data_IF_332701239576
#
_entry.id   IF_332701239576
#
_cell.length_a   1.000
_cell.length_b   1.000
_cell.length_c   1.000
_cell.angle_alpha   90.00
_cell.angle_beta   90.00
_cell.angle_gamma   90.00
#
_symmetry.space_group_name_H-M   'P 1'
#
loop_
_entity.id
_entity.type
_entity.pdbx_description
1 polymer ?
#
# COMPACT_ATOMS: atom_id res chain seq x y z
N UNK A 1 -63.92 22.03 -16.78
CA UNK A 1 -64.14 22.41 -18.03
C UNK A 1 -63.29 22.35 -18.63
N UNK A 2 -62.93 21.50 -19.78
CA UNK A 2 -63.54 21.89 -21.16
C UNK A 2 -62.18 23.04 -22.02
N UNK A 3 -61.85 22.89 -22.60
CA UNK A 3 -61.39 21.80 -24.04
C UNK A 3 -60.43 22.40 -24.95
N UNK A 4 -58.94 21.50 -25.17
CA UNK A 4 -58.32 21.23 -26.32
C UNK A 4 -57.92 21.76 -27.21
N UNK A 5 -57.24 21.79 -28.38
CA UNK A 5 -56.46 21.05 -29.00
C UNK A 5 -54.96 20.98 -28.84
N UNK A 6 -53.96 20.25 -30.04
CA UNK A 6 -54.13 18.86 -31.09
C UNK A 6 -52.88 18.07 -30.81
N UNK A 7 -52.77 17.49 -31.84
CA UNK A 7 -51.22 16.81 -32.29
C UNK A 7 -51.28 16.51 -33.79
N UNK A 8 -50.80 16.01 -34.63
CA UNK A 8 -49.44 14.51 -34.64
C UNK A 8 -48.17 14.95 -34.76
N UNK A 9 -46.66 14.74 -34.92
CA UNK A 9 -46.65 13.09 -35.12
C UNK A 9 -45.01 13.38 -34.90
N UNK A 10 -44.39 11.90 -35.39
CA UNK A 10 -44.68 10.89 -35.86
C UNK A 10 -43.69 9.76 -35.15
N UNK A 11 -43.81 8.23 -35.24
CA UNK A 11 -43.50 6.98 -34.91
C UNK A 11 -43.19 6.53 -36.21
N UNK A 12 -41.43 5.38 -35.79
CA UNK A 12 -41.37 3.87 -36.47
C UNK A 12 -40.60 3.22 -35.68
N UNK A 13 -41.14 2.28 -34.95
CA UNK A 13 -40.36 0.73 -35.11
C UNK A 13 -39.01 0.67 -35.13
N UNK A 14 -38.32 -0.07 -34.57
CA UNK A 14 -38.90 -0.48 -33.21
C UNK A 14 -39.24 -2.41 -33.47
N UNK A 15 -38.49 -3.18 -33.52
CA UNK A 15 -38.49 -4.90 -33.47
C UNK A 15 -37.35 -5.72 -32.57
N UNK A 16 -37.55 -6.49 -31.58
CA UNK A 16 -36.68 -7.64 -31.10
C UNK A 16 -37.48 -8.76 -30.70
N UNK A 17 -37.46 -10.17 -30.94
CA UNK A 17 -37.58 -11.21 -31.22
C UNK A 17 -37.42 -12.66 -31.77
N UNK A 18 -37.61 -13.74 -31.14
CA UNK A 18 -37.76 -15.08 -31.14
C UNK A 18 -37.20 -15.71 -32.18
N UNK A 19 -36.09 -16.69 -32.19
CA UNK A 19 -36.43 -18.02 -32.17
C UNK A 19 -37.24 -18.78 -32.87
N UNK A 20 -36.71 -19.71 -33.55
CA UNK A 20 -37.41 -21.09 -33.95
C UNK A 20 -36.96 -22.33 -33.97
N UNK A 21 -37.56 -23.56 -33.98
CA UNK A 21 -36.85 -24.83 -34.47
C UNK A 21 -37.04 -25.32 -35.56
N UNK A 22 -36.45 -26.74 -35.58
CA UNK A 22 -36.58 -27.70 -36.63
C UNK A 22 -36.13 -27.27 -38.38
N UNK A 23 -35.95 -28.14 -38.87
CA UNK A 23 -35.98 -29.59 -39.18
C UNK A 23 -34.73 -30.27 -38.68
N UNK A 24 -34.64 -31.59 -38.54
CA UNK A 24 -33.37 -32.50 -38.62
C UNK A 24 -33.84 -33.67 -40.23
N UNK A 25 -32.56 -33.76 -41.45
CA UNK A 25 -32.40 -34.77 -42.56
C UNK A 25 -31.20 -35.57 -41.97
N UNK A 26 -31.51 -36.63 -41.44
CA UNK A 26 -31.05 -38.02 -41.71
C UNK A 26 -29.51 -37.98 -42.49
N UNK A 27 -28.53 -38.60 -41.45
CA UNK A 27 -27.58 -39.50 -42.38
C UNK A 27 -26.30 -39.11 -43.09
N UNK A 28 -25.44 -39.79 -42.74
CA UNK A 28 -23.92 -39.07 -43.42
C UNK A 28 -23.00 -39.26 -42.96
N UNK A 29 -21.94 -40.60 -42.75
CA UNK A 29 -21.10 -40.99 -42.32
C UNK A 29 -19.49 -40.87 -42.65
N UNK A 30 -18.84 -39.55 -41.93
CA UNK A 30 -17.46 -40.18 -41.51
C UNK A 30 -16.77 -39.30 -40.03
N UNK A 31 -15.61 -39.53 -39.61
CA UNK A 31 -15.09 -38.72 -38.70
C UNK A 31 -13.90 -37.80 -39.94
N UNK A 32 -13.82 -36.84 -39.52
CA UNK A 32 -12.36 -36.12 -39.47
C UNK A 32 -12.67 -34.80 -38.47
N UNK A 33 -11.82 -35.17 -37.37
CA UNK A 33 -11.70 -33.88 -36.58
C UNK A 33 -10.43 -32.66 -36.97
N UNK A 34 -11.24 -31.38 -37.47
CA UNK A 34 -10.66 -30.40 -37.29
C UNK A 34 -11.14 -29.43 -36.67
N UNK A 35 -10.41 -29.48 -35.37
CA UNK A 35 -10.49 -28.37 -34.21
C UNK A 35 -9.59 -27.23 -34.62
N UNK A 36 -10.11 -26.12 -35.45
CA UNK A 36 -9.25 -24.95 -36.15
C UNK A 36 -9.58 -24.25 -34.50
N UNK A 37 -7.94 -24.52 -33.64
CA UNK A 37 -7.60 -23.26 -32.52
C UNK A 37 -7.71 -22.49 -33.27
N UNK A 38 -8.78 -21.30 -32.98
CA UNK A 38 -8.74 -20.15 -33.53
C UNK A 38 -7.38 -19.55 -32.51
N UNK A 39 -6.32 -19.42 -32.62
CA UNK A 39 -5.39 -18.75 -31.81
C UNK A 39 -5.81 -16.86 -31.87
N UNK A 40 -6.65 -16.55 -30.90
CA UNK A 40 -6.89 -15.49 -31.10
C UNK A 40 -5.51 -14.93 -30.15
N UNK A 41 -4.89 -14.57 -30.67
CA UNK A 41 -3.68 -13.81 -29.70
C UNK A 41 -4.30 -12.99 -29.42
N UNK A 42 -4.31 -12.81 -27.96
CA UNK A 42 -4.69 -11.06 -27.31
C UNK A 42 -3.78 -10.22 -27.88
N UNK A 43 -4.37 -9.43 -28.50
CA UNK A 43 -3.75 -8.27 -28.60
C UNK A 43 -2.82 -7.60 -27.78
N UNK A 44 -1.25 -7.46 -28.04
CA UNK A 44 -0.08 -7.30 -27.71
C UNK A 44 -0.98 -5.86 -26.07
N UNK A 45 -0.57 -6.43 -24.61
CA UNK A 45 -0.78 -5.58 -23.81
C UNK A 45 -1.24 -4.22 -24.18
N UNK A 46 -1.85 -3.64 -24.28
CA UNK A 46 -1.84 -1.78 -24.76
C UNK A 46 -2.12 -1.17 -23.29
N UNK A 47 -2.35 -1.67 -22.19
CA UNK A 47 -2.15 -1.24 -20.57
C UNK A 47 -0.96 -0.46 -20.72
N UNK A 48 -0.50 0.71 -19.62
CA UNK A 48 0.33 2.23 -19.50
C UNK A 48 1.56 0.47 -18.88
N UNK A 49 2.07 1.00 -19.11
CA UNK A 49 3.24 -0.19 -18.27
C UNK A 49 3.78 0.08 -16.78
N UNK A 50 3.41 -0.59 -16.07
CA UNK A 50 3.46 -0.99 -14.83
C UNK A 50 4.94 -0.72 -14.01
N UNK A 51 5.78 0.08 -14.46
CA UNK A 51 7.19 0.30 -14.14
C UNK A 51 7.37 1.63 -14.91
N UNK A 52 6.74 2.65 -13.93
CA UNK A 52 7.79 3.94 -13.80
C UNK A 52 7.61 4.28 -12.57
N UNK A 53 8.48 3.47 -12.34
CA UNK A 53 9.22 4.01 -10.38
C UNK A 53 9.56 5.22 -10.06
N UNK A 54 8.66 5.69 -9.55
CA UNK A 54 9.85 6.97 -8.98
C UNK A 54 10.30 6.85 -7.74
N UNK A 55 10.52 5.23 -7.21
CA UNK A 55 11.04 5.03 -6.07
C UNK A 55 12.48 4.33 -6.29
N UNK A 56 12.35 3.95 -7.76
CA UNK A 56 13.39 3.43 -8.49
C UNK A 56 14.29 4.87 -8.72
N UNK A 57 13.47 5.89 -9.46
CA UNK A 57 14.37 7.17 -9.57
C UNK A 57 15.26 7.72 -8.67
N UNK A 58 14.13 7.94 -7.24
CA UNK A 58 14.89 8.69 -6.29
C UNK A 58 16.01 7.56 -5.35
N UNK A 59 15.93 6.21 -5.62
CA UNK A 59 16.84 5.34 -4.75
C UNK A 59 17.99 5.39 -6.14
N UNK A 60 17.98 5.40 -7.12
CA UNK A 60 19.33 5.30 -8.28
C UNK A 60 20.79 6.57 -7.65
N UNK A 61 20.40 6.93 -6.59
CA UNK A 61 21.10 8.05 -6.00
C UNK A 61 22.44 7.56 -5.52
N UNK A 62 22.46 6.35 -5.53
CA UNK A 62 23.90 4.71 -5.64
C UNK A 62 24.60 4.72 -6.25
N UNK A 63 24.15 4.77 -7.79
CA UNK A 63 24.52 4.38 -8.93
C UNK A 63 25.11 4.90 -9.99
N UNK A 64 23.40 6.22 -10.02
CA UNK A 64 23.72 7.47 -11.33
C UNK A 64 24.68 7.88 -11.13
N UNK A 65 25.35 8.12 -12.65
CA UNK A 65 26.45 9.33 -12.75
C UNK A 65 25.94 10.57 -13.05
N UNK A 66 24.54 10.69 -13.56
CA UNK A 66 23.74 11.83 -13.78
C UNK A 66 22.32 11.87 -13.86
N UNK A 67 21.76 12.85 -13.53
CA UNK A 67 19.96 13.09 -13.29
C UNK A 67 19.82 13.83 -14.63
N UNK A 68 18.96 13.21 -15.67
CA UNK A 68 18.64 14.52 -16.60
C UNK A 68 17.17 14.26 -16.85
N UNK A 69 16.60 15.78 -17.56
CA UNK A 69 15.70 15.94 -18.39
C UNK A 69 15.33 15.90 -19.32
N UNK A 70 14.82 15.11 -20.66
CA UNK A 70 15.54 15.51 -21.90
C UNK A 70 13.73 14.87 -22.74
N UNK A 71 14.09 14.54 -23.88
CA UNK A 71 13.40 14.27 -24.87
C UNK A 71 13.82 12.87 -25.73
N UNK A 72 13.26 11.52 -25.96
CA UNK A 72 13.42 10.21 -26.46
C UNK A 72 13.71 10.69 -28.13
N UNK A 73 14.83 10.38 -28.36
CA UNK A 73 14.98 10.73 -30.24
C UNK A 73 14.72 9.54 -30.91
N UNK A 74 15.36 8.89 -31.85
CA UNK A 74 15.63 7.66 -32.75
C UNK A 74 15.84 6.42 -31.41
N UNK A 75 14.81 5.89 -31.24
CA UNK A 75 14.81 4.50 -30.80
C UNK A 75 15.71 3.41 -31.56
N UNK A 76 16.03 2.16 -31.43
CA UNK A 76 16.84 1.45 -32.22
C UNK A 76 17.25 0.74 -31.29
N UNK A 77 16.79 -0.96 -31.75
CA UNK A 77 17.24 -2.18 -31.51
C UNK A 77 19.00 -2.81 -31.02
N UNK A 78 19.02 -3.45 -30.58
CA UNK A 78 20.88 -3.66 -29.95
C UNK A 78 20.18 -5.33 -30.75
N UNK A 79 19.57 -5.92 -30.28
CA UNK A 79 19.93 -6.96 -30.18
C UNK A 79 18.01 -8.24 -29.56
N UNK A 80 18.56 -9.09 -29.50
CA UNK A 80 17.02 -9.87 -28.83
C UNK A 80 16.39 -9.08 -28.03
N UNK A 81 16.73 -8.46 -26.36
CA UNK A 81 16.29 -7.94 -25.38
C UNK A 81 17.10 -6.77 -25.10
N UNK A 82 18.08 -5.47 -25.95
CA UNK A 82 19.05 -4.88 -25.90
C UNK A 82 17.99 -3.87 -26.98
N UNK A 83 18.11 -2.67 -26.44
CA UNK A 83 17.64 -1.39 -27.61
C UNK A 83 18.48 -0.11 -26.48
N UNK A 84 18.77 0.79 -27.70
CA UNK A 84 19.43 2.32 -27.63
C UNK A 84 18.25 3.37 -27.91
N UNK A 85 18.18 4.46 -27.60
CA UNK A 85 17.82 5.46 -27.75
C UNK A 85 19.09 6.41 -27.88
N UNK A 86 18.57 7.82 -28.85
CA UNK A 86 19.27 9.43 -28.96
C UNK A 86 18.41 9.79 -27.94
N UNK A 87 18.82 10.53 -26.57
CA UNK A 87 18.67 11.51 -25.77
C UNK A 87 18.60 12.88 -26.05
N UNK A 88 17.87 13.92 -26.29
CA UNK A 88 17.90 15.12 -26.25
C UNK A 88 18.15 15.70 -24.75
N UNK A 89 19.32 16.36 -24.32
CA UNK A 89 19.57 16.56 -22.73
C UNK A 89 18.49 17.92 -22.96
N UNK A 90 17.36 18.31 -22.18
CA UNK A 90 16.83 19.70 -21.96
C UNK A 90 17.54 20.58 -21.27
N UNK A 91 17.10 19.92 -19.82
CA UNK A 91 17.81 20.33 -18.46
C UNK A 91 18.64 19.19 -17.38
N UNK A 92 19.71 19.47 -16.96
CA UNK A 92 20.58 18.62 -16.01
C UNK A 92 20.58 19.21 -14.76
N UNK A 93 19.62 17.97 -14.03
CA UNK A 93 19.63 17.99 -12.63
C UNK A 93 20.88 17.79 -11.69
N UNK A 94 21.51 16.78 -11.84
CA UNK A 94 23.07 16.48 -11.09
C UNK A 94 23.53 16.09 -12.59
N UNK A 95 25.13 15.77 -11.99
CA UNK A 95 25.91 14.34 -12.63
C UNK A 95 27.16 15.24 -14.16
N UNK A 96 27.39 14.48 -14.54
CA UNK A 96 28.38 15.15 -15.33
C UNK A 96 28.31 15.37 -17.04
N UNK A 97 26.68 15.07 -16.88
CA UNK A 97 25.96 15.85 -18.52
C UNK A 97 26.11 17.01 -18.72
N UNK A 98 25.90 17.65 -19.68
CA UNK A 98 25.61 19.09 -19.92
C UNK A 98 24.15 19.22 -20.75
N UNK A 99 23.83 20.42 -20.51
CA UNK A 99 22.53 20.93 -20.85
C UNK A 99 22.55 20.97 -22.63
N UNK A 100 21.62 20.60 -23.60
CA UNK A 100 21.84 20.77 -24.61
C UNK A 100 22.57 19.25 -25.55
N UNK A 101 23.23 18.63 -24.27
CA UNK A 101 23.97 17.13 -24.73
C UNK A 101 23.22 16.09 -25.26
N UNK A 102 23.43 15.43 -26.67
CA UNK A 102 23.23 14.62 -27.36
C UNK A 102 23.84 13.62 -26.96
N UNK A 103 23.38 12.29 -26.21
CA UNK A 103 24.29 11.30 -25.43
C UNK A 103 22.68 10.23 -26.29
N UNK A 104 23.72 8.52 -25.94
CA UNK A 104 22.89 7.75 -25.97
C UNK A 104 22.57 7.20 -24.71
N UNK A 105 20.97 6.48 -24.91
CA UNK A 105 20.70 6.08 -23.63
C UNK A 105 20.44 4.25 -23.79
N UNK A 106 21.12 3.40 -23.09
CA UNK A 106 20.39 1.85 -23.48
C UNK A 106 19.42 1.63 -21.80
N UNK A 107 18.94 0.01 -22.51
CA UNK A 107 18.51 -0.46 -21.48
C UNK A 107 17.64 -1.97 -22.31
N UNK A 108 17.65 -3.32 -21.26
CA UNK A 108 17.00 -4.20 -22.06
C UNK A 108 15.60 -4.53 -21.33
N UNK A 109 15.31 -5.02 -22.45
CA UNK A 109 13.61 -5.41 -22.27
C UNK A 109 13.74 -7.36 -22.31
N UNK A 110 13.58 -7.97 -21.08
CA UNK A 110 13.09 -9.08 -21.09
C UNK A 110 12.15 -9.60 -21.76
N UNK A 111 10.83 -9.05 -21.53
CA UNK A 111 9.51 -8.94 -22.49
C UNK A 111 9.11 -8.64 -24.16
N UNK A 112 10.32 -9.23 -24.39
CA UNK A 112 10.52 -9.29 -26.06
C UNK A 112 8.99 -9.19 -27.00
N UNK A 113 8.08 -9.51 -26.73
CA UNK A 113 6.94 -9.22 -26.82
C UNK A 113 5.54 -7.96 -26.77
N UNK A 114 6.30 -7.46 -26.06
CA UNK A 114 6.19 -5.78 -25.70
C UNK A 114 6.48 -4.44 -26.56
N UNK A 115 5.65 -3.68 -26.85
CA UNK A 115 6.45 -2.68 -27.09
C UNK A 115 7.56 -1.73 -26.19
N UNK A 116 8.58 -1.12 -27.01
CA UNK A 116 9.91 -0.79 -26.11
C UNK A 116 9.77 -0.17 -24.92
N UNK A 117 10.77 0.37 -24.13
CA UNK A 117 10.34 1.13 -22.72
C UNK A 117 10.08 2.81 -23.04
N UNK A 118 11.09 2.49 -24.26
CA UNK A 118 10.50 4.35 -24.87
C UNK A 118 10.18 4.88 -25.96
N UNK A 119 9.45 5.77 -26.61
CA UNK A 119 9.18 6.09 -27.94
C UNK A 119 9.25 7.42 -28.85
N UNK A 120 10.10 7.70 -29.90
CA UNK A 120 10.36 8.82 -30.08
C UNK A 120 9.26 9.90 -29.76
N UNK A 121 9.82 10.87 -28.76
CA UNK A 121 8.95 12.11 -28.85
C UNK A 121 8.47 11.68 -26.99
N UNK A 122 8.95 10.79 -26.23
CA UNK A 122 8.69 10.75 -24.88
C UNK A 122 9.71 11.50 -24.30
N UNK A 123 9.17 12.85 -23.25
CA UNK A 123 9.42 14.01 -22.86
C UNK A 123 9.51 13.09 -21.39
N UNK A 124 10.71 12.63 -20.83
CA UNK A 124 11.43 11.98 -19.86
C UNK A 124 12.04 12.80 -18.56
N UNK A 125 12.47 11.97 -17.44
CA UNK A 125 13.26 12.38 -16.39
C UNK A 125 13.72 10.95 -16.34
N UNK A 126 14.86 10.74 -16.37
CA UNK A 126 16.58 9.66 -16.28
C UNK A 126 17.06 9.87 -15.46
N UNK A 127 17.28 8.68 -14.33
CA UNK A 127 18.69 8.83 -13.86
C UNK A 127 20.08 7.93 -15.04
N UNK A 128 21.02 8.32 -14.77
CA UNK A 128 21.51 7.39 -15.70
C UNK A 128 23.37 6.65 -15.15
N UNK A 129 22.85 5.44 -15.50
CA UNK A 129 24.23 4.94 -14.68
C UNK A 129 25.33 4.73 -15.56
N UNK A 130 26.34 4.48 -15.57
CA UNK A 130 27.60 4.00 -16.21
C UNK A 130 27.76 2.66 -16.97
N UNK A 131 27.47 2.40 -18.34
CA UNK A 131 27.43 1.53 -18.84
C UNK A 131 28.97 0.51 -18.77
N UNK A 132 29.01 -1.09 -17.90
CA UNK A 132 30.15 -1.23 -17.10
C UNK A 132 30.85 -2.27 -17.71
N UNK A 133 32.32 -1.68 -18.26
CA UNK A 133 33.40 -2.10 -19.02
C UNK A 133 33.32 -3.43 -19.06
N UNK A 134 33.52 -4.09 -18.10
CA UNK A 134 33.75 -5.32 -18.36
C UNK A 134 32.22 -6.58 -18.78
N UNK A 135 31.65 -6.07 -19.13
CA UNK A 135 30.49 -6.51 -19.41
C UNK A 135 30.88 -7.22 -21.25
N UNK A 136 30.04 -7.81 -20.98
CA UNK A 136 29.84 -8.38 -23.06
C UNK A 136 28.62 -7.43 -23.71
N UNK A 137 28.07 -6.56 -22.93
CA UNK A 137 27.29 -5.49 -22.93
C UNK A 137 27.53 -4.54 -23.67
N UNK A 138 28.57 -4.17 -23.02
CA UNK A 138 29.50 -2.73 -23.73
C UNK A 138 30.01 -3.45 -25.20
N UNK A 139 30.44 -4.57 -25.97
CA UNK A 139 30.50 -4.89 -27.03
C UNK A 139 29.73 -5.02 -27.85
N UNK A 140 28.22 -4.93 -27.58
CA UNK A 140 27.28 -4.47 -28.29
C UNK A 140 27.20 -3.28 -29.21
N UNK A 141 27.44 -2.50 -28.51
CA UNK A 141 27.37 -1.32 -29.24
C UNK A 141 28.49 -0.60 -30.51
N UNK A 142 28.41 0.11 -31.06
CA UNK A 142 29.59 0.45 -32.16
C UNK A 142 30.82 1.05 -31.70
N UNK A 143 32.05 0.54 -32.00
CA UNK A 143 32.92 1.12 -30.73
C UNK A 143 33.21 2.93 -31.12
N UNK A 144 32.53 3.23 -32.20
CA UNK A 144 32.47 5.27 -31.90
C UNK A 144 31.46 5.20 -30.63
N UNK A 145 30.89 4.77 -29.88
CA UNK A 145 29.73 4.94 -29.13
C UNK A 145 30.51 4.40 -27.53
N UNK A 146 31.60 3.64 -27.96
CA UNK A 146 31.91 3.06 -26.47
C UNK A 146 32.69 4.35 -25.14
N UNK A 147 33.21 5.04 -25.54
CA UNK A 147 33.91 6.31 -25.46
C UNK A 147 32.62 7.27 -24.42
N UNK A 148 32.43 7.00 -23.33
CA UNK A 148 31.84 7.61 -22.77
C UNK A 148 30.50 8.87 -23.29
N UNK A 149 29.65 7.80 -24.24
CA UNK A 149 28.70 8.54 -24.81
C UNK A 149 27.63 7.86 -24.70
N UNK A 150 27.71 6.17 -23.90
CA UNK A 150 26.52 5.33 -24.11
C UNK A 150 25.81 5.59 -22.20
N UNK A 151 24.81 5.86 -21.51
CA UNK A 151 24.96 5.55 -20.51
C UNK A 151 23.36 4.09 -20.74
N UNK A 152 23.19 3.41 -19.17
CA UNK A 152 22.25 2.86 -19.05
C UNK A 152 21.57 3.48 -17.98
N UNK A 153 20.12 3.45 -18.64
CA UNK A 153 18.58 3.69 -17.69
C UNK A 153 18.82 3.42 -16.08
N UNK A 154 19.04 3.68 -15.12
CA UNK A 154 19.71 3.25 -14.02
C UNK A 154 18.64 1.98 -13.62
N UNK A 155 18.62 1.42 -12.71
CA UNK A 155 18.11 0.60 -11.54
C UNK A 155 17.27 -0.25 -12.40
N UNK A 156 17.52 -0.95 -13.47
CA UNK A 156 18.12 -2.13 -14.64
C UNK A 156 16.61 -1.58 -15.80
N UNK A 157 16.73 -0.04 -15.63
CA UNK A 157 15.93 0.55 -16.62
C UNK A 157 14.40 1.31 -16.51
N UNK A 158 14.67 0.89 -15.02
CA UNK A 158 13.14 1.43 -14.39
C UNK A 158 12.78 2.99 -13.74
N UNK A 159 14.50 3.47 -13.36
CA UNK A 159 14.40 4.94 -13.13
C UNK A 159 14.38 5.91 -13.71
N UNK A 160 12.98 6.12 -14.26
CA UNK A 160 12.64 6.83 -14.91
C UNK A 160 10.84 7.63 -14.74
N UNK A 161 10.41 8.73 -15.47
CA UNK A 161 9.34 9.02 -15.43
C UNK A 161 9.23 10.10 -16.74
N UNK A 162 7.96 9.81 -17.78
CA UNK A 162 7.43 10.01 -18.72
C UNK A 162 5.84 11.17 -18.37
N UNK A 163 6.37 12.73 -18.92
CA UNK A 163 5.43 13.28 -19.30
C UNK A 163 5.61 14.58 -17.83
N UNK A 164 6.67 14.15 -16.78
CA UNK A 164 7.13 14.72 -15.70
C UNK A 164 7.11 16.88 -16.30
N UNK A 165 6.04 17.62 -15.53
CA UNK A 165 6.48 19.10 -15.73
C UNK A 165 8.27 19.86 -15.29
N UNK A 166 8.93 20.14 -15.71
CA UNK A 166 10.23 20.69 -15.46
C UNK A 166 10.08 21.48 -13.92
N UNK A 167 8.88 22.27 -13.60
CA UNK A 167 8.78 22.79 -12.52
C UNK A 167 8.44 21.74 -11.10
N UNK A 168 8.02 20.83 -11.32
CA UNK A 168 7.52 20.25 -10.59
C UNK A 168 9.02 18.64 -10.39
N UNK A 169 9.67 18.67 -11.63
CA UNK A 169 11.21 18.22 -11.00
C UNK A 169 12.05 18.76 -10.58
N UNK A 170 12.07 19.78 -10.58
CA UNK A 170 13.13 20.86 -9.77
C UNK A 170 13.71 20.94 -8.44
N UNK A 171 12.55 20.26 -7.21
CA UNK A 171 12.83 19.54 -6.28
C UNK A 171 13.45 18.84 -6.07
N UNK A 172 13.73 17.28 -7.32
CA UNK A 172 14.42 16.22 -7.14
C UNK A 172 16.00 16.28 -6.69
N UNK A 173 16.35 17.61 -7.24
CA UNK A 173 17.54 18.68 -7.10
C UNK A 173 18.09 18.33 -5.95
N UNK A 174 17.44 18.52 -5.02
CA UNK A 174 18.15 18.70 -3.13
C UNK A 174 18.34 17.48 -3.05
N UNK A 175 17.33 16.74 -3.15
CA UNK A 175 18.01 15.15 -3.04
C UNK A 175 18.87 14.26 -3.97
N UNK A 176 19.13 14.61 -5.13
CA UNK A 176 20.30 13.84 -6.15
C UNK A 176 21.69 14.07 -5.83
N UNK A 177 21.75 15.34 -5.03
CA UNK A 177 23.51 16.26 -5.00
C UNK A 177 23.66 15.74 -3.57
N UNK A 178 23.13 15.01 -2.91
CA UNK A 178 23.44 14.61 -1.39
C UNK A 178 24.66 13.65 -1.25
N UNK A 179 25.46 13.70 -0.92
CA UNK A 179 26.37 12.70 -0.47
C UNK A 179 25.59 11.74 0.20
N UNK A 180 26.23 10.39 0.23
CA UNK A 180 25.12 9.21 0.76
C UNK A 180 25.18 9.24 2.78
N UNK A 181 26.11 10.33 2.90
CA UNK A 181 26.42 10.34 4.36
C UNK A 181 25.10 11.00 5.02
N UNK A 182 24.93 12.14 4.05
CA UNK A 182 23.77 13.46 4.75
C UNK A 182 22.35 12.96 4.37
N UNK A 183 22.52 12.31 3.21
CA UNK A 183 20.87 11.82 2.67
C UNK A 183 20.71 10.79 3.52
N UNK A 184 21.69 10.21 5.02
CA UNK A 184 21.05 9.30 5.84
C UNK A 184 20.79 10.54 6.86
N UNK A 185 20.92 11.73 6.99
CA UNK A 185 20.64 12.57 8.37
C UNK A 185 19.50 13.97 7.74
N UNK A 186 19.46 14.71 8.69
CA UNK A 186 18.03 15.63 8.93
C UNK A 186 18.55 16.63 7.02
N UNK A 187 19.62 16.66 6.34
CA UNK A 187 19.85 17.20 4.99
C UNK A 187 19.34 15.86 4.17
N UNK A 188 18.89 14.70 3.90
CA UNK A 188 18.09 13.95 3.42
C UNK A 188 16.95 13.89 3.47
N UNK A 189 16.37 14.39 4.91
CA UNK A 189 14.83 14.67 5.47
C UNK A 189 14.37 15.88 4.63
N UNK A 190 14.73 17.14 4.88
CA UNK A 190 14.59 18.14 4.21
C UNK A 190 14.66 17.75 2.86
N UNK A 191 15.12 17.34 1.65
CA UNK A 191 15.37 17.15 0.52
C UNK A 191 14.28 16.50 0.02
N UNK A 192 14.01 15.42 0.75
CA UNK A 192 12.59 14.41 0.30
C UNK A 192 11.20 15.15 0.88
N UNK A 193 11.24 15.94 1.81
CA UNK A 193 10.29 16.46 2.40
C UNK A 193 9.85 18.04 1.34
N UNK A 194 10.83 18.75 0.54
CA UNK A 194 10.83 19.78 -0.26
C UNK A 194 10.39 18.53 -1.55
N UNK A 195 10.55 17.12 -1.72
CA UNK A 195 10.63 16.59 -2.94
C UNK A 195 8.51 16.31 -2.75
N UNK A 196 8.53 15.85 -1.28
CA UNK A 196 6.64 15.91 -1.34
C UNK A 196 5.74 17.41 -1.53
N UNK A 197 6.84 18.27 -1.13
CA UNK A 197 5.93 19.84 -1.10
C UNK A 197 5.52 20.18 -2.44
N UNK A 198 6.74 20.60 -3.36
CA UNK A 198 6.44 20.54 -4.80
C UNK A 198 6.56 19.86 -5.96
N UNK A 199 7.08 18.44 -5.51
CA UNK A 199 7.23 17.42 -6.65
C UNK A 199 6.08 17.31 -7.59
N UNK A 200 6.48 16.53 -8.51
CA UNK A 200 5.09 15.54 -9.30
C UNK A 200 4.52 14.74 -8.57
N UNK A 201 3.40 14.27 -8.99
CA UNK A 201 2.78 13.07 -7.65
C UNK A 201 3.47 12.14 -7.32
N UNK A 202 3.84 11.28 -8.41
CA UNK A 202 4.47 9.88 -8.37
C UNK A 202 6.19 10.64 -7.51
N UNK A 203 6.51 11.16 -7.96
CA UNK A 203 7.82 11.88 -7.01
C UNK A 203 7.58 11.84 -5.33
N UNK A 204 5.94 12.57 -5.39
CA UNK A 204 5.74 13.28 -3.61
C UNK A 204 5.27 12.49 -2.95
N UNK A 205 4.77 11.16 -3.76
CA UNK A 205 4.50 9.49 -3.09
C UNK A 205 5.65 8.64 -2.71
N UNK A 206 6.12 8.45 -3.52
CA UNK A 206 7.48 7.80 -3.62
C UNK A 206 8.92 8.41 -2.28
N UNK A 207 8.56 10.09 -2.04
CA UNK A 207 9.36 10.76 -1.65
C UNK A 207 8.93 10.11 0.49
N UNK A 208 7.71 10.42 0.02
CA UNK A 208 7.10 10.40 1.36
C UNK A 208 6.71 9.03 1.41
N UNK A 209 6.94 8.01 0.70
CA UNK A 209 7.16 6.32 1.21
C UNK A 209 8.82 6.06 1.78
N UNK A 210 9.39 6.73 1.07
CA UNK A 210 11.33 7.25 1.76
C UNK A 210 11.04 7.98 3.09
N UNK A 211 10.36 9.06 3.34
CA UNK A 211 9.94 9.44 4.37
C UNK A 211 9.67 8.45 5.64
N UNK A 212 8.88 7.77 5.20
CA UNK A 212 8.36 6.50 6.03
C UNK A 212 9.53 5.45 6.37
N UNK A 213 10.03 5.11 5.41
CA UNK A 213 11.06 3.60 5.52
C UNK A 213 12.23 4.17 6.19
N UNK A 214 12.79 5.26 6.23
CA UNK A 214 14.40 5.48 6.34
C UNK A 214 14.70 6.60 7.52
N UNK A 215 13.83 7.49 7.96
CA UNK A 215 13.81 8.38 8.93
C UNK A 215 13.15 8.09 10.47
N UNK A 216 13.45 8.67 11.41
CA UNK A 216 13.17 8.69 12.58
C UNK A 216 12.49 9.87 13.08
N UNK A 217 11.43 10.22 14.16
CA UNK A 217 10.24 11.33 14.35
C UNK A 217 11.07 12.55 14.47
N UNK A 218 12.01 12.53 15.06
CA UNK A 218 13.38 13.50 15.33
C UNK A 218 13.49 14.39 14.27
N UNK A 219 13.56 13.59 12.93
CA UNK A 219 14.05 13.93 11.44
C UNK A 219 12.45 14.83 10.82
N UNK A 220 11.64 14.30 11.43
CA UNK A 220 10.63 15.19 11.09
C UNK A 220 10.41 16.68 11.67
N UNK A 221 10.35 16.74 12.99
CA UNK A 221 10.63 17.79 13.91
C UNK A 221 11.53 18.85 13.57
N UNK A 222 12.34 18.55 12.55
CA UNK A 222 13.33 19.73 11.94
C UNK A 222 12.41 20.71 11.52
N UNK A 223 12.56 22.07 11.44
CA UNK A 223 11.74 23.24 11.43
C UNK A 223 11.49 23.02 9.23
N UNK A 224 12.39 22.87 8.64
CA UNK A 224 12.23 23.04 7.36
C UNK A 224 11.29 21.57 6.56
N UNK A 225 11.18 20.84 7.54
CA UNK A 225 10.64 19.37 7.05
C UNK A 225 9.25 19.64 7.44
N UNK A 226 8.83 20.15 8.96
CA UNK A 226 7.73 20.73 9.31
C UNK A 226 6.84 21.82 8.68
N UNK A 227 7.77 22.75 7.78
CA UNK A 227 7.55 23.64 6.89
C UNK A 227 6.94 23.64 5.86
N UNK A 228 7.90 22.39 5.07
CA UNK A 228 7.43 21.85 3.69
C UNK A 228 6.50 20.71 3.82
N UNK A 229 6.45 19.73 4.87
CA UNK A 229 5.00 18.94 5.09
C UNK A 229 3.46 20.05 5.14
N UNK A 230 3.97 20.87 6.31
CA UNK A 230 3.00 21.25 6.14
C UNK A 230 2.48 22.44 4.89
N UNK A 231 3.23 22.98 4.17
CA UNK A 231 2.87 23.54 2.73
C UNK A 231 2.15 22.35 2.00
N UNK A 232 2.95 21.26 1.62
CA UNK A 232 2.03 19.96 1.13
C UNK A 232 0.85 19.81 1.90
N UNK A 233 0.45 19.63 2.82
CA UNK A 233 -0.81 19.45 3.21
C UNK A 233 -2.05 20.14 3.32
N UNK A 234 -1.56 21.95 3.03
CA UNK A 234 -2.26 23.00 2.99
C UNK A 234 -2.74 22.88 1.48
N UNK A 235 -2.08 22.80 0.49
CA UNK A 235 -1.84 23.45 -1.10
C UNK A 235 -2.26 22.10 -2.29
N UNK A 236 -1.86 20.55 -1.49
CA UNK A 236 -1.88 19.45 -2.39
C UNK A 236 -3.64 19.45 -2.89
N UNK A 237 -3.67 19.13 -4.01
CA UNK A 237 -4.71 18.74 -4.41
C UNK A 237 -5.03 17.10 -4.78
N UNK A 238 -4.06 16.21 -4.56
CA UNK A 238 -4.11 14.90 -4.68
C UNK A 238 -4.15 14.23 -3.78
N UNK A 239 -5.03 13.67 -3.07
CA UNK A 239 -5.60 13.04 -2.23
C UNK A 239 -4.64 11.76 -1.53
N UNK A 240 -3.85 10.74 -2.42
CA UNK A 240 -2.97 9.75 -2.21
C UNK A 240 -1.69 10.35 -1.38
N UNK A 241 -1.59 11.45 -2.03
CA UNK A 241 -0.21 12.36 -1.73
C UNK A 241 -0.43 12.76 -0.07
N UNK A 242 -2.01 13.02 0.05
CA UNK A 242 -2.40 13.73 1.87
C UNK A 242 -2.28 12.68 2.14
N UNK A 243 -2.95 11.23 1.73
CA UNK A 243 -2.53 10.13 2.96
C UNK A 243 -1.66 9.69 2.93
N UNK A 244 -0.43 10.02 2.14
CA UNK A 244 0.70 9.61 1.99
C UNK A 244 1.67 10.26 3.27
N UNK A 245 1.07 11.66 3.20
CA UNK A 245 1.63 12.38 4.55
C UNK A 245 0.81 12.03 5.62
N UNK A 246 0.16 11.63 5.88
CA UNK A 246 -0.95 11.40 7.32
C UNK A 246 -0.34 9.97 7.68
N UNK A 247 0.03 8.79 6.40
CA UNK A 247 0.75 7.52 6.84
C UNK A 247 1.85 7.74 6.97
N UNK A 248 2.43 8.66 6.97
CA UNK A 248 4.20 8.69 7.70
C UNK A 248 3.60 9.12 9.20
N UNK A 249 2.48 10.06 9.82
CA UNK A 249 2.72 10.46 10.79
C UNK A 249 1.68 9.71 11.46
N UNK A 250 0.97 8.62 11.13
CA UNK A 250 0.23 8.10 12.02
C UNK A 250 0.52 6.75 13.57
N UNK A 251 1.72 6.43 12.94
CA UNK A 251 2.99 6.17 14.42
C UNK A 251 4.04 6.97 14.92
N UNK A 252 4.00 7.96 14.41
CA UNK A 252 5.42 9.14 14.64
C UNK A 252 4.65 10.23 15.55
N UNK A 253 4.38 10.64 16.31
CA UNK A 253 3.97 12.18 16.93
C UNK A 253 5.64 12.97 16.39
N UNK A 254 4.28 13.98 15.62
CA UNK A 254 5.10 15.03 15.39
C UNK A 254 4.46 16.52 15.90
N UNK A 255 4.55 17.18 17.16
CA UNK A 255 3.69 17.95 17.27
C UNK A 255 3.51 19.06 17.19
N UNK A 256 4.72 19.79 15.83
CA UNK A 256 4.81 20.70 15.13
C UNK A 256 3.73 21.27 14.23
N UNK A 257 3.27 19.82 13.64
CA UNK A 257 2.36 18.86 12.09
C UNK A 257 1.03 19.11 12.94
N UNK A 258 0.46 19.20 14.02
CA UNK A 258 -0.85 18.83 14.73
C UNK A 258 -1.54 20.05 14.66
N UNK A 259 -1.13 21.54 14.35
CA UNK A 259 -2.50 22.38 13.63
C UNK A 259 -3.04 22.51 12.26
N UNK A 260 -1.95 21.64 11.44
CA UNK A 260 -2.56 21.20 9.70
C UNK A 260 -3.37 19.97 9.89
N UNK A 261 -2.84 18.97 10.21
CA UNK A 261 -3.83 17.48 11.16
C UNK A 261 -5.04 17.99 11.38
N UNK A 262 -5.29 18.61 12.37
CA UNK A 262 -6.61 19.17 12.90
C UNK A 262 -7.31 20.15 11.54
N UNK A 263 -6.30 21.00 10.94
CA UNK A 263 -7.12 21.57 9.98
C UNK A 263 -7.92 20.69 8.45
N UNK A 264 -6.46 19.80 8.08
CA UNK A 264 -7.41 18.27 7.20
C UNK A 264 -8.61 17.87 7.77
N UNK A 265 -8.47 17.32 9.35
CA UNK A 265 -9.44 16.42 10.09
C UNK A 265 -10.44 17.32 9.88
N UNK A 266 -10.59 18.59 9.89
CA UNK A 266 -12.22 19.58 9.81
C UNK A 266 -12.60 19.69 8.36
N UNK A 267 -12.03 19.06 7.42
CA UNK A 267 -12.35 19.16 5.50
C UNK A 267 -13.06 18.39 5.16
N UNK A 268 -14.37 18.52 4.84
CA UNK A 268 -15.50 16.90 4.31
C UNK A 268 -14.98 16.73 3.14
N UNK A 269 -13.72 15.97 3.36
CA UNK A 269 -13.64 15.12 2.57
C UNK A 269 -13.05 13.52 3.24
N UNK A 270 -13.88 12.82 3.36
CA UNK A 270 -14.39 11.89 4.26
C UNK A 270 -13.13 10.78 4.04
N UNK A 271 -12.46 10.09 3.18
CA UNK A 271 -11.05 9.18 2.96
C UNK A 271 -10.08 10.36 4.10
N UNK A 272 -9.84 11.61 3.86
CA UNK A 272 -8.65 12.53 4.50
C UNK A 272 -8.64 12.42 5.58
N UNK A 273 -10.65 12.98 5.82
CA UNK A 273 -10.74 13.60 7.07
C UNK A 273 -10.53 12.25 8.13
N UNK A 274 -10.66 10.98 7.63
CA UNK A 274 -10.95 9.85 8.26
C UNK A 274 -9.37 9.78 8.85
N UNK A 275 -8.52 9.51 7.77
CA UNK A 275 -6.76 9.43 7.94
C UNK A 275 -6.67 10.48 8.89
N UNK A 276 -6.73 11.82 8.75
CA UNK A 276 -6.07 12.71 9.28
C UNK A 276 -6.40 12.62 11.12
N UNK A 277 -7.97 12.09 11.23
CA UNK A 277 -8.60 11.74 12.78
C UNK A 277 -7.95 10.57 13.40
N UNK A 278 -7.56 9.65 12.32
CA UNK A 278 -6.58 8.40 13.14
C UNK A 278 -5.67 8.86 13.30
N UNK A 279 -4.91 9.75 12.70
CA UNK A 279 -3.45 10.42 13.29
C UNK A 279 -3.41 10.77 14.78
N UNK A 280 -4.41 11.78 14.99
CA UNK A 280 -4.88 12.12 16.15
C UNK A 280 -5.11 11.26 17.37
N UNK A 281 -5.84 10.44 16.83
CA UNK A 281 -6.24 9.22 17.86
C UNK A 281 -5.11 8.53 18.31
N UNK A 282 -3.91 8.09 17.08
CA UNK A 282 -2.97 7.22 18.06
C UNK A 282 -1.89 8.17 18.52
N UNK A 283 -1.53 9.32 18.37
CA UNK A 283 -0.80 10.68 19.10
C UNK A 283 -1.46 10.60 20.50
N UNK A 284 -2.92 10.27 20.94
CA UNK A 284 -3.92 10.60 22.12
C UNK A 284 -3.91 11.63 22.40
N UNK A 285 -4.23 12.31 21.16
CA UNK A 285 -4.58 14.25 21.35
C UNK A 285 -6.23 13.92 22.17
N UNK A 286 -6.10 15.23 22.72
CA UNK A 286 -7.22 15.59 23.05
C UNK A 286 -8.33 16.01 22.75
N UNK A 287 -8.21 16.60 21.38
CA UNK A 287 -9.58 16.72 20.43
C UNK A 287 -9.99 15.13 19.81
N UNK A 288 -9.44 14.16 19.87
CA UNK A 288 -9.47 13.01 19.57
C UNK A 288 -10.66 12.05 20.87
N UNK A 289 -9.93 12.39 22.05
CA UNK A 289 -11.15 12.16 22.80
C UNK A 289 -12.28 12.51 23.15
N UNK A 290 -12.91 13.92 22.89
CA UNK A 290 -13.68 14.71 22.44
C UNK A 290 -14.81 13.59 21.79
N UNK A 291 -14.52 13.52 20.48
CA UNK A 291 -14.97 12.84 19.58
C UNK A 291 -15.53 11.52 19.81
N UNK A 292 -14.86 10.60 20.55
CA UNK A 292 -15.18 9.23 20.55
C UNK A 292 -16.79 8.67 20.82
N UNK A 293 -17.76 9.50 21.55
CA UNK A 293 -18.72 9.99 21.91
C UNK A 293 -19.52 9.50 20.62
N UNK A 294 -19.59 10.92 19.93
CA UNK A 294 -19.80 11.11 18.48
C UNK A 294 -19.22 9.88 17.18
N UNK A 295 -18.29 9.60 17.11
CA UNK A 295 -17.79 8.19 16.66
C UNK A 295 -18.05 6.94 16.70
N UNK A 296 -18.37 6.92 18.06
CA UNK A 296 -19.24 5.45 18.71
C UNK A 296 -20.67 5.14 18.33
N UNK A 297 -20.91 6.05 18.31
CA UNK A 297 -22.66 6.13 17.64
C UNK A 297 -22.65 6.85 16.18
N UNK A 298 -21.74 6.67 15.22
CA UNK A 298 -22.05 6.93 13.94
C UNK A 298 -22.36 5.83 12.90
N UNK A 299 -23.23 6.01 12.08
CA UNK A 299 -23.72 4.86 11.32
C UNK A 299 -22.33 4.32 10.53
N UNK A 300 -21.39 4.96 10.28
CA UNK A 300 -20.93 4.51 9.11
C UNK A 300 -19.60 3.48 10.33
N UNK A 301 -19.42 2.31 10.02
CA UNK A 301 -18.40 1.28 10.71
C UNK A 301 -16.89 1.81 10.97
N UNK A 302 -16.57 2.38 9.85
CA UNK A 302 -15.04 3.24 9.99
C UNK A 302 -14.98 4.11 10.99
N UNK A 303 -15.54 5.05 11.47
CA UNK A 303 -15.45 5.78 12.70
C UNK A 303 -15.88 4.87 13.99
N UNK A 304 -16.88 4.23 13.83
CA UNK A 304 -16.69 3.24 15.05
C UNK A 304 -15.35 2.19 15.16
N UNK A 305 -14.96 2.01 13.78
CA UNK A 305 -13.43 0.98 14.44
C UNK A 305 -12.58 2.18 14.88
N UNK A 306 -12.23 3.62 14.63
CA UNK A 306 -11.39 4.78 14.88
C UNK A 306 -11.92 4.56 16.53
N UNK A 307 -13.46 5.04 16.53
CA UNK A 307 -13.70 4.84 18.21
C UNK A 307 -13.12 4.22 19.18
N UNK A 308 -12.41 2.79 18.55
CA UNK A 308 -12.28 1.87 19.30
C UNK A 308 -10.63 2.11 19.63
N UNK A 309 -10.04 2.31 17.79
CA UNK A 309 -8.61 2.85 18.07
C UNK A 309 -8.38 3.68 18.96
N UNK A 310 -8.76 4.56 19.15
CA UNK A 310 -8.76 5.86 19.81
C UNK A 310 -9.25 5.72 21.43
N UNK A 311 -10.07 5.23 21.86
CA UNK A 311 -10.40 4.27 22.84
C UNK A 311 -9.06 3.70 23.98
N UNK A 312 -8.71 2.60 23.07
CA UNK A 312 -7.51 1.62 23.39
C UNK A 312 -6.12 2.85 23.57
N UNK A 313 -6.38 3.59 23.47
CA UNK A 313 -4.51 4.62 23.42
C UNK A 313 -4.84 6.10 24.47
N UNK A 314 -6.11 5.71 24.63
CA UNK A 314 -6.74 6.66 25.71
C UNK A 314 -7.04 6.00 27.18
N UNK A 315 -7.27 4.70 27.11
CA UNK A 315 -7.63 3.92 28.05
C UNK A 315 -8.58 4.20 28.83
N UNK A 316 -9.37 4.35 27.51
CA UNK A 316 -11.43 4.48 27.92
C UNK A 316 -12.18 3.27 27.71
N UNK A 317 -11.94 2.14 28.72
CA UNK A 317 -11.98 0.58 28.64
C UNK A 317 -13.64 0.94 28.07
N UNK A 318 -14.34 1.95 28.77
CA UNK A 318 -15.67 1.93 29.08
C UNK A 318 -16.35 1.96 27.29
N UNK A 319 -15.65 2.44 26.57
CA UNK A 319 -16.13 2.28 24.88
C UNK A 319 -15.79 1.25 24.12
N UNK A 320 -15.24 0.29 24.66
CA UNK A 320 -14.52 -0.80 23.98
C UNK A 320 -15.77 -1.81 24.52
N UNK A 321 -16.38 -1.46 25.99
CA UNK A 321 -16.96 -2.40 26.42
C UNK A 321 -18.81 -2.41 25.57
N UNK A 322 -18.87 -1.19 25.60
CA UNK A 322 -20.17 -1.13 24.32
C UNK A 322 -19.62 -1.60 23.23
N UNK A 323 -18.74 -1.42 22.23
CA UNK A 323 -18.11 -1.33 20.82
C UNK A 323 -18.07 -3.31 20.83
N UNK A 324 -17.31 -3.58 22.03
CA UNK A 324 -17.57 -5.23 21.68
C UNK A 324 -18.64 -6.19 21.30
N UNK A 325 -19.76 -5.55 20.95
CA UNK A 325 -21.15 -5.81 20.99
C UNK A 325 -21.66 -4.93 19.79
N UNK A 326 -20.57 -4.54 19.45
CA UNK A 326 -21.30 -3.95 17.59
C UNK A 326 -21.76 -4.95 16.86
N UNK A 327 -22.94 -4.28 15.86
CA UNK A 327 -23.03 -5.46 14.48
C UNK A 327 -22.33 -6.05 13.58
N UNK A 328 -21.15 -4.56 13.71
CA UNK A 328 -20.32 -4.39 12.33
C UNK A 328 -18.58 -5.84 13.29
N UNK A 329 -18.39 -6.60 12.16
CA UNK A 329 -17.60 -7.37 12.91
C UNK A 329 -15.99 -7.04 13.01
N UNK A 330 -16.12 -6.24 11.71
CA UNK A 330 -14.80 -4.93 11.64
C UNK A 330 -14.28 -4.06 12.62
N UNK A 331 -15.35 -3.88 14.05
CA UNK A 331 -15.43 -2.66 14.90
C UNK A 331 -15.12 -3.63 15.94
N UNK A 332 -15.87 -5.07 16.41
CA UNK A 332 -15.60 -6.06 17.08
C UNK A 332 -14.21 -6.48 17.33
N UNK A 333 -13.96 -6.60 15.90
CA UNK A 333 -12.22 -7.36 15.41
C UNK A 333 -11.12 -5.90 15.61
N UNK A 334 -11.65 -4.84 15.78
CA UNK A 334 -10.73 -3.51 16.14
C UNK A 334 -10.54 -3.61 18.08
N UNK A 335 -11.84 -4.17 18.43
CA UNK A 335 -11.82 -4.04 19.71
C UNK A 335 -11.02 -5.51 20.37
N UNK A 336 -10.75 -6.24 19.56
CA UNK A 336 -10.35 -7.39 19.91
C UNK A 336 -8.92 -7.67 19.72
N UNK A 337 -8.13 -6.74 18.34
CA UNK A 337 -6.82 -5.88 18.76
C UNK A 337 -6.64 -4.74 19.16
N UNK A 338 -7.26 -4.03 20.33
CA UNK A 338 -6.79 -3.47 20.59
C UNK A 338 -6.37 -2.86 21.69
N UNK A 339 -5.82 -4.08 22.44
CA UNK A 339 -4.57 -4.25 23.75
C UNK A 339 -3.32 -4.08 22.91
N UNK A 340 -2.93 -2.62 23.51
CA UNK A 340 -1.37 -1.37 23.32
C UNK A 340 -0.38 -2.64 23.74
N UNK A 341 -0.29 -3.01 24.70
CA UNK A 341 0.83 -3.42 25.56
C UNK A 341 0.59 -4.74 26.15
N UNK A 342 0.95 -5.50 26.15
CA UNK A 342 1.68 -7.18 26.88
C UNK A 342 1.25 -6.27 29.03
N UNK A 343 0.58 -7.44 29.40
CA UNK A 343 0.25 -6.51 30.72
C UNK A 343 -1.09 -6.00 31.32
N UNK A 344 -1.13 -5.39 30.06
CA UNK A 344 -3.10 -4.84 30.35
C UNK A 344 -3.72 -5.76 30.60
N UNK A 345 -4.09 -5.86 32.11
CA UNK A 345 -5.43 -6.44 32.88
C UNK A 345 -6.06 -6.30 32.67
N UNK A 346 -6.41 -4.66 32.12
CA UNK A 346 -7.77 -4.25 32.19
C UNK A 346 -8.49 -4.60 30.75
N UNK A 347 -7.53 -4.77 30.19
CA UNK A 347 -7.98 -5.61 28.42
C UNK A 347 -9.07 -6.99 28.87
N UNK A 348 -8.19 -7.46 29.76
CA UNK A 348 -8.25 -9.11 29.76
C UNK A 348 -10.46 -9.53 29.83
N UNK A 349 -11.24 -8.66 30.47
CA UNK A 349 -12.43 -9.18 30.40
C UNK A 349 -13.27 -8.83 29.03
N UNK A 350 -12.82 -7.76 28.41
CA UNK A 350 -13.35 -7.57 26.99
C UNK A 350 -12.73 -8.39 26.06
N UNK A 351 -11.99 -8.97 26.11
CA UNK A 351 -11.36 -9.90 25.40
C UNK A 351 -11.66 -11.34 25.25
N UNK A 352 -12.05 -11.88 26.63
CA UNK A 352 -12.17 -13.18 26.98
C UNK A 352 -13.72 -13.01 26.90
N UNK A 353 -15.01 -12.42 26.73
CA UNK A 353 -15.81 -12.18 25.85
C UNK A 353 -15.70 -12.29 24.29
N UNK A 354 -14.64 -11.57 23.65
CA UNK A 354 -14.90 -11.95 21.81
C UNK A 354 -14.46 -13.08 21.85
N UNK A 355 -13.74 -14.05 22.80
CA UNK A 355 -13.42 -15.57 22.27
C UNK A 355 -14.92 -16.20 21.87
N UNK A 356 -16.25 -15.84 22.24
CA UNK A 356 -17.19 -16.77 21.55
C UNK A 356 -18.02 -15.99 20.61
N UNK A 357 -17.00 -14.70 19.79
CA UNK A 357 -17.62 -13.97 19.09
C UNK A 357 -18.18 -14.69 17.77
N UNK A 358 -19.36 -14.47 16.90
CA UNK A 358 -19.75 -15.31 15.74
C UNK A 358 -18.60 -15.27 14.92
N UNK A 359 -17.97 -14.01 14.79
CA UNK A 359 -16.65 -14.31 13.75
C UNK A 359 -15.43 -14.33 13.82
N UNK A 360 -14.57 -14.98 13.06
CA UNK A 360 -13.38 -16.36 13.36
C UNK A 360 -12.35 -15.29 13.72
N UNK A 361 -12.22 -14.65 12.70
CA UNK A 361 -10.94 -13.35 12.75
C UNK A 361 -11.16 -12.57 13.83
N UNK A 362 -12.73 -12.51 14.82
CA UNK A 362 -12.45 -11.61 16.23
C UNK A 362 -12.07 -12.80 16.99
N UNK A 363 -12.65 -13.86 17.35
CA UNK A 363 -12.17 -14.74 17.96
C UNK A 363 -10.73 -15.22 18.30
N UNK A 364 -9.74 -15.55 16.47
CA UNK A 364 -8.79 -15.59 17.00
C UNK A 364 -8.10 -14.24 17.04
N UNK A 365 -8.32 -13.51 16.66
CA UNK A 365 -7.85 -11.90 17.34
C UNK A 365 -7.45 -11.91 18.70
N UNK A 366 -9.08 -12.29 19.39
CA UNK A 366 -9.04 -11.82 20.57
C UNK A 366 -8.13 -13.36 21.69
N UNK A 367 -8.07 -14.04 20.98
CA UNK A 367 -7.37 -14.90 21.33
C UNK A 367 -5.86 -15.14 21.57
N UNK A 368 -5.05 -14.22 20.20
CA UNK A 368 -3.96 -13.89 20.26
C UNK A 368 -3.63 -12.78 21.19
N UNK A 369 -4.37 -11.69 21.40
CA UNK A 369 -3.79 -10.76 22.29
C UNK A 369 -4.26 -10.96 23.79
N UNK A 370 -5.12 -12.14 23.88
CA UNK A 370 -5.26 -13.01 25.38
C UNK A 370 -3.74 -13.50 25.72
N UNK A 371 -3.13 -14.00 24.66
CA UNK A 371 -2.16 -14.64 24.77
C UNK A 371 -0.73 -14.08 24.72
N UNK A 372 -0.69 -13.07 24.43
CA UNK A 372 0.11 -11.30 24.95
C UNK A 372 -0.08 -11.25 25.92
N UNK A 373 -1.44 -11.32 27.32
CA UNK A 373 -1.23 -10.76 28.55
C UNK A 373 -0.67 -11.60 29.29
N UNK A 374 -0.10 -12.89 28.59
CA UNK A 374 0.48 -14.15 29.70
C UNK A 374 -0.44 -14.40 30.90
N UNK A 375 0.39 -14.85 31.63
CA UNK A 375 -0.28 -15.68 32.69
C UNK A 375 -1.46 -14.89 33.54
N UNK A 376 -1.52 -13.45 33.23
CA UNK A 376 -2.66 -12.58 33.73
C UNK A 376 -4.48 -13.69 33.11
N UNK A 377 -4.44 -14.06 31.58
CA UNK A 377 -5.43 -14.34 31.10
C UNK A 377 -5.35 -15.97 31.17
N UNK A 378 -4.62 -16.34 32.37
CA UNK A 378 -4.91 -18.25 32.29
C UNK A 378 -6.39 -18.35 33.11
N UNK A 379 -6.58 -17.62 33.89
CA UNK A 379 -8.20 -17.88 34.66
C UNK A 379 -9.12 -17.42 33.21
N UNK A 380 -9.32 -16.47 32.49
CA UNK A 380 -10.27 -16.50 31.70
C UNK A 380 -10.39 -17.12 30.87
N UNK A 381 -9.09 -18.03 30.26
CA UNK A 381 -8.94 -18.59 29.25
C UNK A 381 -9.20 -20.53 29.67
N UNK A 382 -8.96 -20.61 31.08
CA UNK A 382 -9.47 -21.78 31.74
C UNK A 382 -11.06 -21.47 31.35
N UNK A 383 -11.95 -20.53 31.99
CA UNK A 383 -13.11 -20.60 31.39
C UNK A 383 -13.56 -20.50 30.47
N UNK A 384 -12.85 -19.95 29.43
CA UNK A 384 -12.83 -20.58 28.10
C UNK A 384 -12.88 -21.44 27.60
N UNK A 385 -11.78 -22.41 28.39
CA UNK A 385 -12.18 -23.83 27.78
C UNK A 385 -13.43 -24.68 28.71
N UNK A 386 -14.15 -24.51 29.47
CA UNK A 386 -15.00 -25.01 30.36
C UNK A 386 -16.57 -24.35 29.67
N UNK A 387 -16.01 -24.03 28.54
CA UNK A 387 -17.03 -22.79 28.17
C UNK A 387 -18.32 -24.26 26.87
N UNK A 388 -19.92 -24.19 27.44
CA UNK A 388 -20.57 -25.12 26.57
C UNK A 388 -20.51 -24.61 25.17
N UNK A 389 -19.50 -23.86 25.00
CA UNK A 389 -19.50 -23.38 23.44
C UNK A 389 -18.49 -23.36 22.53
N UNK A 390 -18.44 -24.72 21.80
CA UNK A 390 -17.42 -25.06 20.70
C UNK A 390 -16.51 -24.43 20.50
N UNK A 391 -16.59 -22.91 20.05
CA UNK A 391 -15.99 -21.85 19.34
C UNK A 391 -15.39 -21.56 20.53
N UNK A 392 -15.54 -20.74 21.47
CA UNK A 392 -15.14 -20.23 22.54
C UNK A 392 -13.98 -20.75 23.25
N UNK A 393 -14.40 -22.69 23.23
CA UNK A 393 -13.58 -23.88 23.74
C UNK A 393 -12.20 -23.66 22.73
N UNK A 394 -12.59 -23.37 21.58
CA UNK A 394 -11.95 -23.73 20.83
C UNK A 394 -10.60 -22.46 20.27
N UNK A 395 -10.89 -21.30 20.62
CA UNK A 395 -10.43 -19.99 20.76
C UNK A 395 -9.72 -20.07 21.84
N UNK A 396 -9.96 -20.60 22.97
CA UNK A 396 -9.29 -20.81 24.27
C UNK A 396 -8.32 -21.84 24.20
N UNK A 397 -7.93 -22.52 23.66
CA UNK A 397 -7.33 -23.66 22.96
C UNK A 397 -6.00 -22.61 21.76
N UNK A 398 -6.39 -21.84 20.65
CA UNK A 398 -5.65 -21.28 20.07
C UNK A 398 -5.14 -19.96 20.94
N UNK A 399 -5.27 -19.66 21.68
CA UNK A 399 -4.63 -18.50 22.65
C UNK A 399 -3.69 -19.27 23.55
N UNK A 400 -3.92 -20.46 23.79
CA UNK A 400 -3.12 -21.43 25.04
C UNK A 400 -2.00 -21.60 24.22
N UNK A 401 -2.25 -21.83 23.10
CA UNK A 401 -1.27 -23.08 21.80
C UNK A 401 -0.18 -21.50 21.78
N UNK A 402 -0.71 -20.07 21.56
CA UNK A 402 0.11 -19.13 21.11
C UNK A 402 0.80 -18.52 22.44
N UNK A 403 1.00 -18.92 23.71
CA UNK A 403 1.21 -18.97 25.04
C UNK A 403 2.20 -20.15 25.70
N UNK A 404 3.08 -21.08 24.42
CA UNK A 404 3.67 -22.22 24.63
C UNK A 404 3.49 -22.88 25.77
N UNK A 405 5.01 -23.01 26.62
CA UNK A 405 4.82 -23.81 27.57
C UNK A 405 4.05 -22.93 28.82
N UNK A 406 3.26 -21.82 29.02
CA UNK A 406 2.41 -21.54 29.84
C UNK A 406 1.13 -22.16 29.63
N UNK A 407 0.83 -21.97 28.56
CA UNK A 407 -0.53 -22.74 28.40
C UNK A 407 -0.95 -24.40 28.11
N UNK A 408 0.38 -25.18 27.83
CA UNK A 408 0.55 -26.40 28.26
C UNK A 408 0.25 -27.33 28.83
N UNK A 409 -0.09 -26.64 30.24
CA UNK A 409 -0.94 -27.54 31.15
C UNK A 409 -2.30 -27.33 30.84
N UNK A 410 -2.87 -26.86 30.74
CA UNK A 410 -4.67 -25.75 30.51
C UNK A 410 -4.81 -27.17 28.50
N UNK A 411 -3.75 -26.85 27.93
CA UNK A 411 -3.74 -27.77 26.61
C UNK A 411 -3.67 -29.26 26.97
N UNK A 412 -3.06 -29.87 27.41
CA UNK A 412 -2.77 -31.19 27.74
C UNK A 412 -4.22 -32.04 28.26
N UNK A 413 -4.41 -31.56 29.66
CA UNK A 413 -5.74 -31.10 29.74
C UNK A 413 -7.01 -31.63 28.91
N UNK A 414 -6.77 -30.25 28.00
CA UNK A 414 -8.36 -30.18 27.07
C UNK A 414 -8.18 -30.78 26.36
N UNK A 415 -7.04 -31.63 25.66
CA UNK A 415 -6.47 -32.90 24.80
C UNK A 415 -7.15 -34.68 25.12
N UNK A 416 -7.34 -34.09 26.33
CA UNK A 416 -7.37 -35.80 26.83
C UNK A 416 -9.07 -35.99 27.81
N UNK A 417 -9.32 -34.26 28.76
CA UNK A 417 -10.47 -34.48 29.51
C UNK A 417 -11.93 -33.63 28.46
N UNK A 418 -11.40 -33.06 27.34
CA UNK A 418 -12.68 -31.90 27.50
C UNK A 418 -13.98 -32.24 26.49
N UNK A 419 -14.97 -32.36 27.00
CA UNK A 419 -16.65 -32.90 26.39
C UNK A 419 -16.01 -33.10 24.80
N UNK A 420 -16.28 -31.68 24.16
CA UNK A 420 -16.20 -31.63 22.85
C UNK A 420 -14.99 -32.75 21.85
N UNK A 421 -15.44 -33.26 21.20
CA UNK A 421 -14.05 -33.88 20.56
C UNK A 421 -13.10 -33.00 19.70
N UNK A 422 -14.03 -32.14 18.74
CA UNK A 422 -13.40 -30.80 18.22
C UNK A 422 -12.42 -30.22 18.78
N UNK A 423 -12.62 -29.65 20.58
CA UNK A 423 -11.77 -29.58 21.42
C UNK A 423 -10.69 -29.90 21.41
N UNK A 424 -11.02 -31.41 21.55
CA UNK A 424 -9.69 -32.10 21.94
C UNK A 424 -8.41 -32.33 21.12
N UNK A 425 -8.87 -32.49 19.45
CA UNK A 425 -8.54 -32.40 18.32
C UNK A 425 -7.46 -31.53 17.82
N UNK A 426 -8.15 -30.50 18.52
CA UNK A 426 -7.74 -28.83 18.73
C UNK A 426 -6.46 -29.08 19.60
N UNK A 427 -6.89 -29.20 20.67
CA UNK A 427 -5.69 -28.97 21.38
C UNK A 427 -4.68 -30.35 21.30
N UNK A 428 -5.12 -31.31 20.83
CA UNK A 428 -4.12 -32.04 20.52
C UNK A 428 -3.17 -31.80 19.56
N UNK A 429 -3.53 -31.43 17.92
CA UNK A 429 -2.95 -30.58 17.44
C UNK A 429 -1.79 -28.89 18.05
N UNK A 430 -2.69 -28.24 18.91
CA UNK A 430 -1.83 -27.46 19.70
C UNK A 430 -0.46 -27.88 20.30
N UNK A 431 -0.94 -28.70 20.33
CA UNK A 431 0.51 -29.60 21.36
C UNK A 431 1.66 -30.08 20.50
N UNK A 432 0.95 -31.22 19.30
CA UNK A 432 1.98 -31.25 18.26
C UNK A 432 2.98 -30.36 17.52
N UNK A 433 1.89 -29.07 17.43
CA UNK A 433 3.14 -28.05 16.70
C UNK A 433 4.42 -27.58 17.77
N UNK A 434 5.55 -27.71 16.93
CA UNK A 434 6.88 -26.87 17.34
C UNK A 434 6.58 -25.70 17.50
N UNK A 435 6.57 -25.32 18.81
CA UNK A 435 6.85 -24.05 19.52
C UNK A 435 7.85 -22.90 18.77
N UNK A 436 7.63 -22.90 17.56
CA UNK A 436 8.81 -22.13 16.75
C UNK A 436 9.20 -20.51 17.12
N UNK A 437 9.98 -20.33 17.85
CA UNK A 437 10.98 -19.19 18.55
C UNK A 437 11.06 -18.29 17.33
N UNK A 438 10.53 -16.99 17.86
CA UNK A 438 10.93 -15.60 17.03
C UNK A 438 10.84 -14.41 18.00
#
# INVERSE_FOLDING_TARGET
MRTWMASPASRRHGAAAKCSRMLASRLGSSLIAAVILSSCSRPPDTGPRAHEDALALLGAVSVAEAYVFGEIGRVARIDRTGYRAHLAVRAVISGAVRDGDQIEIAWEELATQRAPRFAKGDVVVLALAPLPSSTLWLHRFPPQLRNNKVFLVAANGDAFLRGADPNRIAPLRAWVVLPPSERAGSAGARALARVVAGGEERLALAAAQILRGSYSADKLEDPDVVAALTGAMRHHQNAEVLEAILGLLENRPVPALRPIVLELAARDHEPLKLAAWRVLARWADPAAREQLAAWAASSDPRWRVLAAEASAVAGKYQWLDSLSTDAAPEVRLRVAGSSTQPGDAEAIPRLAKLLGDADANVRRTAARSLAQQGTQAMTVLQDALNSNDPNRAAAAVLALAAMGEQGKALLLRASAEHPEESVRKLAQLAIGQPQHEH
#
